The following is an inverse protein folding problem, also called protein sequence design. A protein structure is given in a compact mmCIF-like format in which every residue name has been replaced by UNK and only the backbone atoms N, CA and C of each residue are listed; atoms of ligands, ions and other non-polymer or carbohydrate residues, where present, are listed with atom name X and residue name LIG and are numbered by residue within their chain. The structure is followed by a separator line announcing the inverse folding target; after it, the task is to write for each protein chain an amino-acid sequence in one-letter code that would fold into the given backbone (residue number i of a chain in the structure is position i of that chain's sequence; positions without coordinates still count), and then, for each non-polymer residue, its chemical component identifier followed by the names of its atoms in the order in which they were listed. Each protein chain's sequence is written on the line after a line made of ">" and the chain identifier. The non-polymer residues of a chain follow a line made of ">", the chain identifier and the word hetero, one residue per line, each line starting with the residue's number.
data_IF_207423744405
#
_entry.id   IF_207423744405
#
_cell.length_a   1.000
_cell.length_b   1.000
_cell.length_c   1.000
_cell.angle_alpha   90.00
_cell.angle_beta   90.00
_cell.angle_gamma   90.00
#
_symmetry.space_group_name_H-M   'P 1'
#
loop_
_entity.id
_entity.type
_entity.pdbx_description
1 polymer ?
#
# COMPACT_ATOMS: atom_id res chain seq x y z
N UNK A 1 -5.68 3.14 3.91
CA UNK A 1 -7.01 2.67 4.21
C UNK A 1 -7.99 3.13 5.20
N UNK A 2 -7.51 3.61 6.76
CA UNK A 2 -8.54 3.97 7.68
C UNK A 2 -9.36 5.36 7.25
N UNK A 3 -8.69 6.12 6.59
CA UNK A 3 -9.47 7.50 6.43
C UNK A 3 -10.41 7.65 4.99
N UNK A 4 -9.73 6.34 4.40
CA UNK A 4 -10.11 6.25 2.61
C UNK A 4 -11.85 6.19 2.51
N UNK A 5 -12.66 5.62 3.28
CA UNK A 5 -13.92 5.75 2.94
C UNK A 5 -14.66 6.76 3.63
N UNK A 6 -14.39 6.75 5.12
CA UNK A 6 -14.94 8.67 5.50
C UNK A 6 -14.39 9.67 4.03
N UNK A 7 -13.15 9.88 3.57
CA UNK A 7 -12.98 10.80 2.42
C UNK A 7 -13.78 10.37 1.77
N UNK A 8 -13.87 9.58 1.35
CA UNK A 8 -14.74 9.47 -0.25
C UNK A 8 -16.23 9.90 0.09
N UNK A 9 -17.01 9.47 1.32
CA UNK A 9 -17.78 9.56 1.60
C UNK A 9 -18.29 10.58 1.82
N UNK A 10 -17.42 11.48 3.15
CA UNK A 10 -17.99 12.62 3.48
C UNK A 10 -17.44 14.14 2.84
N UNK A 11 -16.15 13.74 1.93
CA UNK A 11 -15.75 15.36 1.58
C UNK A 11 -16.51 14.53 -0.61
N UNK A 12 -15.99 13.50 -0.80
CA UNK A 12 -16.37 13.22 -2.47
C UNK A 12 -17.41 13.16 -2.52
N UNK A 13 -18.46 12.96 -2.09
CA UNK A 13 -19.92 12.85 -1.93
C UNK A 13 -20.29 11.30 -2.60
N UNK A 14 -19.42 10.13 -2.25
CA UNK A 14 -19.59 9.07 -3.08
C UNK A 14 -20.21 7.89 -2.51
N UNK A 15 -20.93 7.19 -2.98
CA UNK A 15 -21.98 6.33 -2.40
C UNK A 15 -20.85 4.90 -2.53
N UNK A 16 -21.57 4.13 -1.68
CA UNK A 16 -20.72 2.22 -1.81
C UNK A 16 -20.46 1.73 -3.32
N UNK A 17 -21.20 2.01 -4.01
CA UNK A 17 -21.58 1.69 -5.51
C UNK A 17 -19.94 2.63 -6.39
N UNK A 18 -19.83 3.73 -5.86
CA UNK A 18 -18.37 4.56 -6.42
C UNK A 18 -17.41 3.73 -5.21
N UNK A 19 -17.64 3.14 -4.43
CA UNK A 19 -16.14 2.72 -3.71
C UNK A 19 -16.30 1.60 -3.93
N UNK A 20 -17.04 0.56 -4.38
CA UNK A 20 -16.67 -1.04 -5.29
C UNK A 20 -16.21 -0.93 -6.14
N UNK A 21 -16.32 0.51 -7.10
CA UNK A 21 -16.00 0.85 -8.21
C UNK A 21 -14.14 1.27 -8.20
N UNK A 22 -13.65 2.27 -7.64
CA UNK A 22 -12.73 2.61 -6.94
C UNK A 22 -11.82 1.03 -6.57
N UNK A 23 -12.33 0.46 -5.62
CA UNK A 23 -11.48 -0.43 -4.92
C UNK A 23 -11.69 -1.88 -6.33
N UNK A 24 -11.98 -1.57 -7.08
CA UNK A 24 -12.05 -2.69 -8.31
C UNK A 24 -11.24 -1.93 -8.94
N UNK A 25 -11.09 -0.97 -9.20
CA UNK A 25 -9.68 -0.15 -10.68
C UNK A 25 -8.68 -0.79 -9.51
N UNK A 26 -8.35 0.04 -8.34
CA UNK A 26 -7.47 -0.20 -7.28
C UNK A 26 -6.74 -1.57 -7.43
N UNK A 27 -7.83 -2.81 -8.01
CA UNK A 27 -6.82 -4.03 -7.79
C UNK A 27 -6.46 -4.71 -9.13
N UNK A 28 -6.72 -3.55 -9.90
CA UNK A 28 -5.93 -4.16 -11.31
C UNK A 28 -4.50 -3.75 -11.14
N UNK A 29 -4.07 -2.60 -10.66
CA UNK A 29 -2.27 -3.03 -11.02
C UNK A 29 -1.43 -4.07 -10.05
N UNK A 30 -2.49 -4.38 -8.75
CA UNK A 30 -1.88 -5.69 -8.30
C UNK A 30 -2.32 -6.88 -8.89
N UNK A 31 -3.25 -7.20 -10.14
CA UNK A 31 -3.67 -8.20 -10.85
C UNK A 31 -2.47 -7.98 -12.31
N UNK A 32 -1.98 -7.23 -12.64
CA UNK A 32 -0.72 -6.56 -13.10
C UNK A 32 0.55 -6.53 -12.38
N UNK A 33 0.57 -6.93 -11.53
CA UNK A 33 1.96 -7.11 -10.75
C UNK A 33 3.25 -7.75 -11.75
N UNK A 34 2.70 -9.55 -12.19
CA UNK A 34 3.32 -9.97 -12.98
C UNK A 34 4.24 -9.40 -13.98
N UNK A 35 3.65 -8.00 -14.25
CA UNK A 35 4.01 -7.48 -15.08
C UNK A 35 5.57 -6.15 -14.77
N UNK A 36 5.87 -6.28 -13.75
CA UNK A 36 7.30 -5.85 -13.03
C UNK A 36 8.22 -6.51 -13.32
N UNK A 37 7.82 -8.16 -14.20
CA UNK A 37 9.35 -8.47 -14.81
C UNK A 37 9.67 -7.96 -16.36
N UNK A 38 8.57 -6.87 -16.41
CA UNK A 38 9.02 -6.12 -17.75
C UNK A 38 9.98 -5.32 -17.70
N UNK A 39 9.55 -4.57 -16.24
CA UNK A 39 9.83 -3.39 -16.23
C UNK A 39 11.35 -3.73 -15.73
N UNK A 40 11.72 -4.73 -15.18
CA UNK A 40 12.72 -5.32 -14.58
C UNK A 40 14.25 -5.61 -15.68
N UNK A 41 13.39 -5.53 -17.08
CA UNK A 41 14.27 -5.58 -18.42
C UNK A 41 15.15 -4.29 -18.71
N UNK A 42 14.19 -2.94 -17.98
CA UNK A 42 15.02 -1.54 -18.65
C UNK A 42 15.26 -1.06 -17.19
N UNK A 43 14.84 -1.35 -16.15
CA UNK A 43 14.96 -0.48 -14.70
C UNK A 43 15.39 -1.34 -14.44
N UNK A 44 16.60 -0.86 -13.25
CA UNK A 44 17.08 -1.71 -12.08
C UNK A 44 16.35 -1.62 -10.87
N UNK A 45 16.26 -3.13 -9.91
CA UNK A 45 15.31 -3.04 -9.27
C UNK A 45 14.90 -2.41 -7.86
N UNK A 46 16.29 -1.71 -7.66
CA UNK A 46 16.23 -0.80 -6.54
C UNK A 46 15.77 0.44 -7.11
N UNK A 47 15.96 0.69 -7.85
CA UNK A 47 15.06 2.22 -8.93
C UNK A 47 13.78 2.40 -9.28
N UNK A 48 13.35 1.13 -9.27
CA UNK A 48 12.13 0.57 -9.66
C UNK A 48 11.42 0.64 -8.19
N UNK A 49 12.07 0.16 -6.91
CA UNK A 49 11.35 0.19 -5.66
C UNK A 49 11.07 1.72 -5.30
N UNK A 50 12.32 2.53 -5.49
CA UNK A 50 12.45 3.84 -4.94
C UNK A 50 11.22 4.80 -5.97
N UNK A 51 11.08 4.52 -7.73
CA UNK A 51 9.68 5.02 -8.11
C UNK A 51 8.42 4.85 -7.08
N UNK A 52 8.43 3.36 -7.15
CA UNK A 52 7.25 2.75 -6.82
C UNK A 52 6.75 3.35 -5.48
N UNK A 53 7.75 3.66 -4.67
CA UNK A 53 7.24 3.99 -3.27
C UNK A 53 7.29 5.85 -3.36
N UNK A 54 7.60 6.65 -4.45
CA UNK A 54 7.63 8.32 -4.64
C UNK A 54 6.40 7.99 -5.09
N UNK A 55 5.48 7.09 -6.26
CA UNK A 55 4.00 7.31 -6.44
C UNK A 55 3.12 6.97 -5.73
N UNK A 56 3.23 5.73 -4.90
CA UNK A 56 2.75 6.15 -3.29
C UNK A 56 2.57 6.85 -2.75
N UNK A 57 3.69 7.54 -2.49
CA UNK A 57 3.62 8.49 -1.32
C UNK A 57 3.24 9.68 -2.29
N UNK A 58 3.49 10.18 -3.51
CA UNK A 58 2.71 11.34 -4.37
C UNK A 58 1.12 11.27 -4.58
N UNK A 59 1.04 9.86 -4.52
CA UNK A 59 -0.79 9.72 -4.60
C UNK A 59 -1.70 9.75 -3.76
N UNK A 60 -1.09 9.19 -2.38
CA UNK A 60 -1.71 9.42 -0.86
C UNK A 60 -1.69 11.06 -1.27
N UNK A 61 -0.51 11.51 -1.20
CA UNK A 61 -0.24 13.27 -0.77
C UNK A 61 -1.69 13.54 -1.59
N UNK A 62 -1.57 13.75 -2.67
CA UNK A 62 -2.65 14.17 -3.78
C UNK A 62 -4.10 13.93 -3.48
N UNK A 63 -4.33 12.80 -2.89
CA UNK A 63 -5.89 12.48 -2.25
C UNK A 63 -6.74 13.52 -1.82
N UNK A 64 -6.33 14.05 -1.06
CA UNK A 64 -6.83 14.71 0.18
C UNK A 64 -7.60 16.53 -0.54
N UNK A 65 -6.93 16.53 -1.46
CA UNK A 65 -6.83 17.43 -2.87
C UNK A 65 -8.05 17.70 -3.70
N UNK A 66 -8.25 16.19 -4.29
CA UNK A 66 -9.17 16.25 -5.15
C UNK A 66 -10.62 14.72 -4.68
N UNK A 67 -11.26 16.02 -3.77
CA UNK A 67 -12.65 15.33 -3.13
C UNK A 67 -13.45 15.09 -4.28
N UNK A 68 -13.27 14.03 -5.43
CA UNK A 68 -14.33 13.89 -6.55
C UNK A 68 -13.94 13.01 -6.84
N UNK A 69 -15.01 12.30 -7.66
CA UNK A 69 -14.77 10.58 -8.27
C UNK A 69 -13.42 10.33 -9.33
N UNK A 70 -13.41 11.20 -10.66
CA UNK A 70 -12.04 11.20 -10.81
C UNK A 70 -10.78 11.60 -10.43
N UNK A 71 -10.35 12.44 -9.36
CA UNK A 71 -9.37 12.71 -8.45
C UNK A 71 -8.53 11.67 -7.74
N UNK A 72 -10.52 10.71 -7.07
CA UNK A 72 -9.89 9.50 -5.86
C UNK A 72 -9.30 8.49 -6.95
N UNK A 73 -10.20 8.49 -7.76
CA UNK A 73 -10.13 7.20 -8.67
C UNK A 73 -8.21 7.50 -9.66
N UNK A 74 -7.87 8.84 -9.98
CA UNK A 74 -6.52 8.84 -10.61
C UNK A 74 -5.75 8.52 -9.23
N UNK A 75 -6.03 9.04 -8.08
CA UNK A 75 -4.86 9.40 -7.13
C UNK A 75 -4.71 7.75 -6.41
N UNK A 76 -6.03 7.06 -6.63
CA UNK A 76 -5.77 5.41 -6.39
C UNK A 76 -5.09 4.88 -7.03
N UNK A 77 -5.19 5.02 -8.07
CA UNK A 77 -4.61 4.18 -9.25
C UNK A 77 -3.26 4.48 -9.41
N UNK A 78 -2.66 5.71 -9.13
CA UNK A 78 -1.36 6.04 -8.37
C UNK A 78 -0.94 5.46 -7.61
N UNK A 79 -1.38 5.25 -6.43
CA UNK A 79 -1.11 5.21 -5.44
C UNK A 79 -1.08 3.42 -5.40
N UNK A 80 -2.13 2.91 -6.11
CA UNK A 80 -2.16 1.10 -6.10
C UNK A 80 -0.79 0.59 -7.04
N UNK A 81 -0.58 1.35 -8.48
CA UNK A 81 0.93 1.04 -9.33
C UNK A 81 1.75 0.96 -8.11
N UNK A 82 2.02 1.86 -7.63
CA UNK A 82 2.70 2.39 -6.51
C UNK A 82 3.43 1.22 -5.29
N UNK A 83 2.61 1.00 -4.55
CA UNK A 83 2.12 -0.54 -3.79
C UNK A 83 2.46 -1.33 -4.35
N UNK A 84 1.69 -1.64 -5.25
CA UNK A 84 1.90 -3.51 -5.70
C UNK A 84 3.07 -3.62 -6.32
N UNK A 85 3.62 -2.41 -7.09
CA UNK A 85 4.94 -2.74 -7.75
C UNK A 85 5.78 -2.50 -6.24
N UNK A 86 6.06 -2.01 -5.74
CA UNK A 86 6.96 -1.78 -4.50
C UNK A 86 7.03 -3.08 -3.74
N UNK A 87 5.78 -3.43 -3.46
CA UNK A 87 6.06 -4.71 -2.58
C UNK A 87 6.47 -5.55 -3.31
N UNK A 88 6.25 -6.01 -4.71
CA UNK A 88 6.75 -7.29 -5.76
C UNK A 88 8.28 -7.09 -5.63
N UNK A 89 8.50 -5.76 -5.28
CA UNK A 89 10.43 -5.42 -5.69
C UNK A 89 10.74 -6.00 -4.22
N UNK A 90 10.23 -4.96 -3.31
CA UNK A 90 10.67 -5.24 -2.27
C UNK A 90 11.19 -6.77 -1.72
N UNK A 91 10.02 -7.56 -2.10
CA UNK A 91 10.48 -8.62 -1.65
C UNK A 91 11.26 -9.88 -2.32
N UNK A 92 11.89 -9.34 -3.45
CA UNK A 92 12.55 -9.95 -4.81
C UNK A 92 14.15 -9.33 -3.71
N UNK A 93 13.76 -7.98 -3.51
CA UNK A 93 15.26 -7.45 -2.86
C UNK A 93 15.40 -8.10 -2.20
N UNK A 94 14.74 -8.29 -0.61
CA UNK A 94 14.99 -9.31 0.54
C UNK A 94 15.37 -10.66 0.26
N UNK A 95 14.67 -11.27 -0.78
CA UNK A 95 15.38 -12.51 -0.99
C UNK A 95 16.76 -12.46 -1.50
N UNK A 96 17.12 -11.46 -2.35
CA UNK A 96 19.02 -11.34 -2.62
C UNK A 96 19.49 -11.15 -2.14
N UNK A 97 19.04 -10.09 -0.58
CA UNK A 97 20.00 -9.14 0.08
C UNK A 97 19.92 -10.35 1.08
N UNK A 98 19.68 -11.60 1.48
CA UNK A 98 19.42 -12.30 2.91
C UNK A 98 20.20 -13.55 2.48
N UNK A 99 20.89 -14.27 3.22
CA UNK A 99 21.23 -15.65 2.87
C UNK A 99 19.97 -16.46 3.30
N UNK A 100 20.03 -17.97 2.82
CA UNK A 100 18.75 -18.70 2.96
C UNK A 100 19.07 -18.87 4.35
N UNK A 101 19.93 -18.67 5.43
CA UNK A 101 19.81 -19.03 6.83
C UNK A 101 19.06 -17.42 7.85
N UNK A 102 19.54 -16.73 7.04
CA UNK A 102 19.17 -15.33 7.43
C UNK A 102 17.92 -14.78 7.39
N UNK A 103 17.46 -14.98 6.03
CA UNK A 103 15.93 -14.72 5.67
C UNK A 103 14.89 -14.41 6.56
N UNK A 104 14.58 -16.02 6.86
CA UNK A 104 13.23 -15.94 7.87
C UNK A 104 13.27 -15.12 9.12
N UNK A 105 14.71 -14.61 9.74
CA UNK A 105 14.33 -13.91 10.80
C UNK A 105 14.66 -12.36 10.20
N UNK A 106 15.22 -12.06 8.97
CA UNK A 106 15.25 -10.64 8.70
C UNK A 106 13.74 -10.16 7.63
N UNK A 107 13.20 -11.43 7.50
CA UNK A 107 12.03 -11.23 6.92
C UNK A 107 10.37 -10.92 8.27
N UNK A 108 10.77 -11.34 8.80
CA UNK A 108 10.04 -11.23 10.36
C UNK A 108 9.99 -10.17 11.03
N UNK A 109 11.32 -9.29 10.90
CA UNK A 109 12.19 -8.22 11.67
C UNK A 109 11.17 -7.02 10.99
N UNK A 110 11.91 -6.97 9.42
CA UNK A 110 10.69 -6.47 8.09
C UNK A 110 9.31 -6.32 8.82
N UNK A 111 8.39 -7.63 9.06
CA UNK A 111 7.26 -7.37 9.34
C UNK A 111 6.94 -7.17 10.55
N UNK A 112 7.57 -6.55 11.84
CA UNK A 112 7.95 -6.54 13.08
C UNK A 112 7.72 -4.40 12.95
N UNK A 113 8.60 -4.54 11.86
CA UNK A 113 8.90 -3.43 12.00
C UNK A 113 7.53 -2.76 10.84
N UNK A 114 7.02 -2.82 9.94
CA UNK A 114 6.21 -2.90 9.09
C UNK A 114 4.78 -2.61 10.34
N UNK A 115 4.45 -3.54 11.22
CA UNK A 115 3.69 -3.30 12.11
C UNK A 115 3.79 -2.49 12.70
N UNK A 116 4.70 -2.18 13.68
CA UNK A 116 4.78 -0.81 14.58
C UNK A 116 4.77 -0.09 13.75
N UNK A 117 5.16 0.25 12.08
CA UNK A 117 4.93 1.49 11.90
C UNK A 117 3.72 1.77 11.29
N UNK A 118 3.21 1.02 11.39
CA UNK A 118 1.35 1.07 11.13
C UNK A 118 0.58 1.45 11.90
N UNK A 119 1.32 0.89 13.63
CA UNK A 119 0.81 1.45 14.77
C UNK A 119 0.79 2.94 14.75
N UNK A 120 1.76 3.50 14.62
CA UNK A 120 2.28 4.97 14.24
C UNK A 120 1.79 5.92 13.83
N UNK A 121 1.18 5.29 12.43
CA UNK A 121 0.25 6.10 11.97
C UNK A 121 -0.89 6.22 11.75
N UNK A 122 -1.64 4.88 12.53
CA UNK A 122 -2.85 5.33 13.27
C UNK A 122 -2.91 5.80 14.05
N UNK A 123 -1.88 5.65 15.13
CA UNK A 123 -1.77 7.34 16.54
C UNK A 123 -1.60 8.34 15.55
N UNK A 124 -1.01 8.89 14.64
CA UNK A 124 -1.03 9.50 14.19
C UNK A 124 -2.11 10.24 13.43
N UNK A 125 -2.81 9.57 12.91
CA UNK A 125 -4.35 9.75 12.00
C UNK A 125 -5.51 10.49 13.22
N UNK A 126 -5.37 9.31 14.25
CA UNK A 126 -5.99 9.78 15.33
C UNK A 126 -5.51 11.18 15.72
N UNK A 127 -4.80 11.15 16.41
CA UNK A 127 -3.87 12.44 16.99
C UNK A 127 -4.51 14.04 16.29
N UNK A 128 -4.04 13.83 14.54
CA UNK A 128 -4.26 14.62 13.90
C UNK A 128 -5.49 15.13 14.01
N UNK A 129 -6.59 13.93 13.43
CA UNK A 129 -7.86 14.65 13.59
C UNK A 129 -8.47 14.59 14.65
N UNK A 130 -8.26 14.06 15.91
CA UNK A 130 -8.81 14.98 16.84
C UNK A 130 -8.32 15.74 18.10
N UNK A 131 -7.23 15.66 18.39
CA UNK A 131 -6.35 16.44 19.00
C UNK A 131 -5.63 17.74 18.28
N UNK A 132 -5.53 17.58 17.16
CA UNK A 132 -4.88 19.28 16.26
C UNK A 132 -5.96 19.53 15.79
N UNK A 133 -7.08 18.93 15.18
CA UNK A 133 -8.30 19.40 14.37
C UNK A 133 -7.87 19.52 13.05
N UNK A 134 -6.62 18.68 12.52
CA UNK A 134 -6.26 19.02 11.28
C UNK A 134 -7.50 18.26 9.81
N UNK A 135 -7.64 19.38 9.15
CA UNK A 135 -8.09 18.90 7.93
C UNK A 135 -7.43 17.67 7.33
N UNK A 136 -8.10 17.10 6.82
CA UNK A 136 -7.88 15.39 6.44
C UNK A 136 -6.85 15.77 4.96
N UNK A 137 -6.92 16.78 3.90
CA UNK A 137 -6.13 17.01 3.42
C UNK A 137 -4.68 16.77 3.65
N UNK A 138 -4.68 17.63 4.66
CA UNK A 138 -3.12 17.87 5.65
C UNK A 138 -2.64 16.02 6.38
N UNK A 139 -3.58 16.01 6.16
CA UNK A 139 -3.73 14.38 7.35
C UNK A 139 -2.89 13.04 6.10
N UNK A 140 -3.51 13.33 4.45
CA UNK A 140 -3.04 12.70 3.43
C UNK A 140 -1.42 13.01 3.29
N UNK A 141 -1.20 14.65 2.98
CA UNK A 141 0.19 15.09 2.03
C UNK A 141 0.70 14.97 3.16
N UNK A 142 0.67 14.72 4.58
CA UNK A 142 2.12 14.89 5.77
C UNK A 142 2.20 13.10 5.36
N UNK A 143 1.11 12.05 4.90
CA UNK A 143 1.62 10.86 4.90
C UNK A 143 2.16 10.13 3.77
N UNK A 144 1.89 10.83 2.80
CA UNK A 144 2.86 11.20 1.24
C UNK A 144 3.31 11.60 1.57
N UNK A 145 3.61 12.89 2.02
CA UNK A 145 4.82 13.74 2.07
C UNK A 145 6.22 13.27 2.34
N UNK A 146 6.27 12.44 4.06
CA UNK A 146 6.79 11.77 4.86
C UNK A 146 7.43 10.42 3.57
N UNK A 147 6.16 9.63 3.30
CA UNK A 147 6.76 8.43 1.78
C UNK A 147 7.70 9.12 0.82
N UNK A 148 7.34 10.60 0.12
CA UNK A 148 7.98 10.89 -0.92
C UNK A 148 9.23 11.20 -0.13
N UNK A 149 9.59 11.93 0.62
CA UNK A 149 10.98 12.47 1.22
C UNK A 149 11.47 10.79 1.77
N UNK A 150 10.82 9.68 2.19
CA UNK A 150 11.38 8.78 2.78
C UNK A 150 12.47 7.84 1.04
N UNK A 151 11.39 8.08 -0.18
CA UNK A 151 11.84 7.50 -1.35
C UNK A 151 13.30 8.29 -2.06
N UNK A 152 13.13 9.96 -1.79
CA UNK A 152 14.12 10.50 -2.26
C UNK A 152 15.30 10.17 -1.07
N UNK A 153 15.25 9.91 0.20
CA UNK A 153 16.48 9.93 0.82
C UNK A 153 16.90 8.70 0.39
N UNK A 154 16.29 7.15 -0.04
CA UNK A 154 16.64 6.24 -0.22
C UNK A 154 17.32 6.16 -1.33
N UNK A 155 16.87 7.24 -2.68
CA UNK A 155 17.77 7.69 -3.77
C UNK A 155 19.01 8.66 -3.41
N UNK A 156 19.24 9.10 -2.79
CA UNK A 156 20.07 9.66 -2.09
C UNK A 156 21.52 9.24 -1.84
N UNK A 157 21.43 8.51 -0.70
CA UNK A 157 21.55 7.89 0.72
C UNK A 157 22.17 6.56 0.40
N UNK A 158 21.62 6.00 -0.52
CA UNK A 158 21.88 4.09 -0.85
C UNK A 158 22.57 4.09 -1.71
N UNK A 159 23.78 3.39 -1.80
CA UNK A 159 24.27 3.28 -3.20
C UNK A 159 23.78 2.04 -3.74
N UNK A 160 23.67 2.39 -5.64
CA UNK A 160 23.51 1.32 -6.21
C UNK A 160 23.91 -0.29 -5.79
N UNK A 161 23.34 -1.08 -5.29
CA UNK A 161 23.76 -2.75 -5.42
C UNK A 161 23.38 -3.43 -6.59
N UNK A 162 24.73 -4.19 -7.13
CA UNK A 162 24.41 -4.93 -8.03
C UNK A 162 24.20 -6.32 -7.28
N UNK A 163 23.45 -6.76 -7.87
CA UNK A 163 22.78 -8.23 -7.81
C UNK A 163 23.25 -9.58 -8.21
N UNK A 164 23.69 -10.17 -6.44
CA UNK A 164 24.85 -10.94 -6.54
C UNK A 164 24.68 -12.32 -7.12
N UNK A 165 23.07 -12.45 -7.67
CA UNK A 165 22.70 -13.41 -8.27
C UNK A 165 21.50 -13.33 -9.91
N UNK A 166 22.16 -13.87 -10.95
CA UNK A 166 21.55 -13.81 -12.35
C UNK A 166 20.05 -14.08 -12.30
N UNK A 167 19.49 -12.50 -12.16
CA UNK A 167 18.00 -12.55 -12.46
C UNK A 167 17.41 -13.22 -14.07
N UNK A 168 16.61 -14.04 -13.34
CA UNK A 168 15.66 -14.97 -14.43
C UNK A 168 14.75 -13.86 -15.25
N UNK A 169 14.72 -12.98 -15.91
CA UNK A 169 14.11 -11.97 -16.68
C UNK A 169 12.90 -12.59 -17.80
N UNK A 170 12.13 -13.54 -16.79
CA UNK A 170 10.58 -14.23 -17.35
C UNK A 170 10.23 -14.69 -16.83
N UNK A 171 8.74 -14.96 -17.04
CA UNK A 171 7.89 -15.38 -16.07
C UNK A 171 7.68 -17.04 -16.40
N UNK A 172 8.08 -17.36 -15.09
CA UNK A 172 7.84 -18.84 -14.58
C UNK A 172 7.28 -19.30 -14.44
N UNK A 173 6.67 -19.85 -14.49
CA UNK A 173 5.07 -20.74 -14.03
C UNK A 173 4.92 -22.46 -14.03
N UNK A 174 5.92 -22.82 -12.46
CA UNK A 174 6.13 -24.47 -12.49
C UNK A 174 4.30 -25.08 -12.37
N UNK A 175 4.37 -25.87 -13.29
CA UNK A 175 3.29 -26.70 -13.06
C UNK A 175 3.56 -27.68 -11.71
N UNK A 176 4.48 -27.71 -10.85
CA UNK A 176 4.16 -28.51 -9.67
C UNK A 176 3.57 -27.74 -8.41
N UNK A 177 3.69 -26.31 -8.47
CA UNK A 177 3.22 -25.51 -7.89
C UNK A 177 1.79 -25.03 -8.05
N UNK A 178 0.96 -25.27 -8.60
CA UNK A 178 -0.66 -25.12 -9.54
C UNK A 178 -1.09 -24.75 -7.52
N UNK A 179 -1.25 -25.45 -7.04
CA UNK A 179 -2.07 -25.31 -6.07
C UNK A 179 -2.10 -23.98 -4.93
N UNK A 180 -0.31 -24.18 -4.56
CA UNK A 180 0.14 -22.89 -4.26
C UNK A 180 -0.71 -21.64 -4.89
N UNK A 181 -0.47 -21.14 -6.19
CA UNK A 181 -1.18 -20.03 -6.98
C UNK A 181 -2.61 -20.03 -6.72
N UNK A 182 -3.15 -21.21 -6.33
CA UNK A 182 -4.40 -20.74 -6.26
C UNK A 182 -4.53 -20.58 -4.64
N UNK A 183 -3.87 -21.42 -4.19
CA UNK A 183 -4.57 -20.86 -2.46
C UNK A 183 -3.93 -19.37 -2.35
N UNK A 184 -2.85 -18.82 -2.86
CA UNK A 184 -2.63 -17.29 -3.02
C UNK A 184 -3.47 -16.55 -3.50
N UNK A 185 -4.34 -17.10 -4.40
CA UNK A 185 -5.24 -16.17 -5.54
C UNK A 185 -6.12 -16.07 -4.11
N UNK A 186 -6.56 -17.32 -3.85
CA UNK A 186 -8.19 -17.42 -2.93
C UNK A 186 -8.02 -16.58 -1.65
N UNK A 187 -6.78 -16.87 -1.41
CA UNK A 187 -6.50 -15.84 -0.17
C UNK A 187 -6.52 -14.62 0.29
N UNK A 188 -5.68 -14.34 -1.32
CA UNK A 188 -5.91 -12.81 -1.77
C UNK A 188 -7.36 -11.96 -1.66
N UNK A 189 -8.58 -12.46 -2.65
CA UNK A 189 -9.59 -12.14 -2.86
C UNK A 189 -10.49 -12.61 -0.91
N UNK A 190 -10.45 -13.37 -0.37
CA UNK A 190 -10.73 -13.38 1.10
C UNK A 190 -10.52 -12.29 1.99
N UNK A 191 -8.98 -12.00 1.66
CA UNK A 191 -8.68 -10.52 2.80
C UNK A 191 -9.33 -9.29 1.75
N UNK A 192 -9.63 -9.11 0.62
CA UNK A 192 -9.72 -7.85 -0.26
C UNK A 192 -11.30 -7.63 0.22
N UNK A 193 -12.05 -8.36 0.83
CA UNK A 193 -13.46 -8.65 1.40
C UNK A 193 -13.73 -8.39 2.41
N UNK A 194 -12.79 -8.65 3.67
CA UNK A 194 -13.03 -8.13 4.88
C UNK A 194 -12.22 -7.02 5.28
N UNK A 195 -11.00 -6.44 4.20
CA UNK A 195 -10.46 -5.14 4.69
C UNK A 195 -11.49 -4.25 4.25
N UNK A 196 -11.81 -4.57 2.77
CA UNK A 196 -12.66 -3.28 2.28
C UNK A 196 -13.92 -3.03 2.89
N UNK A 197 -14.71 -3.86 2.58
CA UNK A 197 -16.05 -3.88 2.92
C UNK A 197 -16.83 -3.78 4.43
N UNK A 198 -15.90 -4.68 5.51
CA UNK A 198 -15.74 -4.49 6.78
C UNK A 198 -15.92 -2.92 7.15
N UNK A 199 -15.00 -2.36 6.72
CA UNK A 199 -14.58 -1.03 7.24
C UNK A 199 -15.64 0.47 6.21
N UNK A 200 -16.03 -0.57 5.65
CA UNK A 200 -16.88 0.60 4.66
C UNK A 200 -18.18 0.50 5.50
N UNK A 201 -18.95 -0.57 5.73
CA UNK A 201 -19.97 -0.89 6.29
C UNK A 201 -20.02 -0.57 7.50
N UNK A 202 -19.07 0.14 8.60
CA UNK A 202 -18.90 0.69 9.26
C UNK A 202 -19.20 2.50 9.06
N UNK A 203 -18.94 2.86 8.40
CA UNK A 203 -18.97 4.17 7.87
C UNK A 203 -20.48 4.32 7.46
N UNK A 204 -21.08 3.59 6.57
CA UNK A 204 -22.31 3.99 5.70
C UNK A 204 -23.30 3.12 6.34
N UNK A 205 -22.96 1.98 7.65
CA UNK A 205 -24.28 1.97 8.28
C UNK A 205 -24.31 1.94 10.10
N UNK A 206 -22.95 2.34 10.64
CA UNK A 206 -22.73 2.78 11.80
C UNK A 206 -22.63 4.14 11.83
N UNK A 207 -22.16 4.93 10.68
CA UNK A 207 -21.74 5.94 11.27
C UNK A 207 -20.52 6.53 11.69
N UNK A 208 -19.61 5.89 11.53
CA UNK A 208 -17.95 6.18 12.37
C UNK A 208 -17.47 7.07 11.67
N UNK A 209 -16.94 7.66 12.56
CA UNK A 209 -16.05 8.94 11.62
C UNK A 209 -14.22 8.21 11.51
N UNK A 210 -13.62 9.12 10.85
CA UNK A 210 -12.47 8.56 10.65
C UNK A 210 -11.54 8.36 11.59
N UNK A 211 -11.38 9.21 12.62
CA UNK A 211 -11.02 8.73 13.59
C UNK A 211 -11.15 7.76 14.79
N UNK A 212 -12.76 7.19 14.54
CA UNK A 212 -13.01 5.78 15.29
C UNK A 212 -12.65 4.96 14.53
N UNK A 213 -12.74 5.25 13.54
CA UNK A 213 -12.16 4.00 12.65
C UNK A 213 -10.76 3.79 13.01
N UNK A 214 -9.57 4.80 12.74
CA UNK A 214 -8.43 4.92 12.88
C UNK A 214 -8.10 4.54 14.50
N UNK A 215 -8.61 4.28 15.54
CA UNK A 215 -8.89 4.04 16.67
C UNK A 215 -8.89 2.75 16.48
N UNK A 216 -10.03 2.32 16.04
CA UNK A 216 -9.98 -0.07 16.04
C UNK A 216 -8.77 -0.29 15.32
N UNK A 217 -8.79 0.04 13.89
CA UNK A 217 -7.44 0.12 13.67
C UNK A 217 -6.00 -0.27 14.57
N UNK A 218 -6.17 1.06 15.55
CA UNK A 218 -4.81 1.03 16.07
C UNK A 218 -5.26 -0.36 17.44
N UNK A 219 -6.34 -0.10 18.13
CA UNK A 219 -6.46 -1.15 18.99
C UNK A 219 -6.31 -2.64 18.36
N UNK A 220 -7.19 -3.02 17.17
CA UNK A 220 -6.89 -3.92 16.61
C UNK A 220 -5.16 -4.21 16.40
N UNK A 221 -4.66 -3.48 16.45
CA UNK A 221 -3.48 -4.02 15.57
C UNK A 221 -2.24 -4.03 16.92
N UNK A 222 -2.90 -3.33 18.17
CA UNK A 222 -2.17 -3.36 19.67
C UNK A 222 -2.21 -5.31 20.25
N UNK A 223 -3.70 -5.99 19.45
CA UNK A 223 -4.15 -7.15 19.63
C UNK A 223 -3.43 -8.57 19.13
#
# INVERSE_FOLDING_TARGET
>A
MALFNNFAIEQGGLNGAHIGVLQSWREVPGFLAFGVVFLLIVIAEQRLAILSLAMLGAGTALTGWLPNFNGILITTMLMSVGFHYYETVKQSLALQWFSKAEAPVQLGRLISIGAASSLIAYGWVWAALQVFELPVAWVYTFGGGVTVIIALAAFLMFPHYESKVTQTKKLVLRKRYRLYYALVFMGGGRRQIFVVFAALMMVERFGFGADEVALMFLVNGLL
#
